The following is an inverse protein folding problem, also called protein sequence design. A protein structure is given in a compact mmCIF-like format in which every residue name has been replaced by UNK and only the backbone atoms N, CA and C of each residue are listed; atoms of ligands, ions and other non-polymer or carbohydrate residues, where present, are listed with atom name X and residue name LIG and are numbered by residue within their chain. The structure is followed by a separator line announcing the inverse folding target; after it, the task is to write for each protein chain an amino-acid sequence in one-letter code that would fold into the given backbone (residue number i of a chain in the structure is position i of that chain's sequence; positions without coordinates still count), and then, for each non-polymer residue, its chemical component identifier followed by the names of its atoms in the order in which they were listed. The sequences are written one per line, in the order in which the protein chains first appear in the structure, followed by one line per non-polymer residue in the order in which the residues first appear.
data_IF_298169350555
#
_entry.id   IF_298169350555
#
_cell.length_a   1.000
_cell.length_b   1.000
_cell.length_c   1.000
_cell.angle_alpha   90.00
_cell.angle_beta   90.00
_cell.angle_gamma   90.00
#
_symmetry.space_group_name_H-M   'P 1'
#
loop_
_entity.id
_entity.type
_entity.pdbx_description
1 polymer ?
#
# COMPACT_ATOMS: atom_id res chain seq x y z
N UNK A 1 1.16 -7.44 16.19
CA UNK A 1 0.08 -6.76 15.52
C UNK A 1 0.24 -7.06 13.63
N UNK A 2 -0.60 -7.50 13.41
CA UNK A 2 -1.46 -7.60 11.82
C UNK A 2 -1.08 -6.37 11.13
N UNK A 3 -0.59 -6.89 10.03
CA UNK A 3 -0.30 -5.03 8.90
C UNK A 3 -0.09 -5.90 7.73
N UNK A 4 -0.37 -5.07 6.54
CA UNK A 4 -0.22 -5.55 5.30
C UNK A 4 1.55 -4.59 4.75
N UNK A 5 1.59 -5.80 4.10
CA UNK A 5 2.95 -6.11 3.02
C UNK A 5 2.68 -5.36 1.48
N UNK A 6 3.07 -4.58 1.13
CA UNK A 6 2.24 -4.53 -0.09
C UNK A 6 4.09 -3.89 -1.14
N UNK A 7 3.93 -4.63 -2.33
CA UNK A 7 5.01 -4.29 -3.09
C UNK A 7 4.69 -3.02 -4.38
N UNK A 8 5.21 -2.24 -4.51
CA UNK A 8 5.12 -0.83 -5.33
C UNK A 8 6.10 -0.53 -6.13
N UNK A 9 5.66 0.05 -7.20
CA UNK A 9 6.95 0.47 -7.58
C UNK A 9 6.98 1.92 -7.86
N UNK A 10 8.62 2.07 -8.08
CA UNK A 10 9.14 3.79 -7.22
C UNK A 10 8.39 4.58 -7.32
N UNK A 11 7.62 4.77 -9.03
CA UNK A 11 6.99 6.00 -9.32
C UNK A 11 6.02 6.58 -8.49
N UNK A 12 5.23 5.01 -8.18
CA UNK A 12 3.78 5.34 -7.26
C UNK A 12 4.40 5.96 -5.70
N UNK A 13 5.12 5.28 -5.16
CA UNK A 13 5.43 5.11 -3.86
C UNK A 13 6.31 6.53 -4.15
N UNK A 14 6.67 7.54 -4.69
CA UNK A 14 7.46 9.03 -4.58
C UNK A 14 6.46 9.71 -4.81
N UNK A 15 5.20 9.44 -5.67
CA UNK A 15 3.84 10.03 -5.88
C UNK A 15 2.91 10.22 -4.26
N UNK A 16 2.91 9.00 -3.89
CA UNK A 16 2.60 8.78 -2.57
C UNK A 16 3.10 9.73 -1.50
N UNK A 17 4.27 9.76 -0.92
CA UNK A 17 5.21 11.06 -0.83
C UNK A 17 5.30 12.00 -0.38
N UNK A 18 5.05 12.52 -2.37
CA UNK A 18 4.75 13.88 -2.74
C UNK A 18 3.45 14.46 -2.20
N UNK A 19 2.54 13.24 -2.13
CA UNK A 19 1.06 13.81 -1.49
C UNK A 19 0.33 13.85 -2.51
N UNK A 20 0.74 13.70 -3.89
CA UNK A 20 -0.25 13.50 -5.00
C UNK A 20 -1.00 12.28 -5.03
N UNK A 21 -0.74 11.47 -5.03
CA UNK A 21 -1.26 9.95 -4.66
C UNK A 21 -1.80 9.64 -3.67
N UNK A 22 -3.30 9.77 -3.30
CA UNK A 22 -3.80 9.55 -2.00
C UNK A 22 -4.98 8.55 -1.83
N UNK A 23 -5.02 7.63 -3.32
CA UNK A 23 -5.41 5.92 -3.07
C UNK A 23 -4.82 5.35 -3.80
N UNK A 24 -4.36 4.42 -3.26
CA UNK A 24 -3.97 3.30 -3.99
C UNK A 24 -5.07 1.84 -4.31
N UNK A 25 -4.43 1.68 -5.76
CA UNK A 25 -5.39 0.79 -6.45
C UNK A 25 -5.37 -0.64 -6.33
N UNK A 26 -6.05 -1.44 -5.93
CA UNK A 26 -5.96 -2.93 -5.73
C UNK A 26 -7.33 -3.66 -6.85
N UNK A 27 -6.86 -4.75 -6.68
CA UNK A 27 -7.85 -5.73 -6.98
C UNK A 27 -8.79 -6.33 -5.77
N UNK A 28 -8.13 -6.17 -4.71
CA UNK A 28 -8.62 -7.05 -3.61
C UNK A 28 -8.32 -5.75 -2.48
N UNK A 29 -8.87 -5.46 -0.85
CA UNK A 29 -8.33 -5.00 0.10
C UNK A 29 -8.38 -5.77 1.09
N UNK A 30 -8.03 -5.58 2.26
CA UNK A 30 -7.55 -6.20 3.72
C UNK A 30 -9.12 -6.43 4.21
N UNK A 31 -9.00 -7.99 4.46
CA UNK A 31 -10.41 -8.39 4.97
C UNK A 31 -10.08 -9.23 6.33
N UNK A 32 -9.56 -8.67 7.37
CA UNK A 32 -9.12 -9.99 8.42
C UNK A 32 -9.75 -9.49 9.74
N UNK A 33 -10.29 -10.50 10.61
CA UNK A 33 -10.80 -9.65 11.72
C UNK A 33 -9.70 -9.11 12.79
N UNK A 34 -8.49 -9.68 13.05
CA UNK A 34 -7.40 -8.99 13.55
C UNK A 34 -6.88 -7.73 13.23
N UNK A 35 -7.34 -7.30 11.89
CA UNK A 35 -6.74 -6.19 11.83
C UNK A 35 -7.41 -5.09 12.83
N UNK A 36 -6.28 -3.89 13.06
CA UNK A 36 -7.00 -2.78 13.70
C UNK A 36 -6.64 -1.73 12.75
N UNK A 37 -7.69 -0.87 12.70
CA UNK A 37 -7.71 0.48 12.02
C UNK A 37 -7.65 1.53 12.35
N UNK A 38 -7.00 2.34 11.83
CA UNK A 38 -5.95 2.61 10.38
C UNK A 38 -5.32 1.01 10.31
N UNK A 39 -4.97 0.89 8.86
CA UNK A 39 -3.68 -0.54 8.95
C UNK A 39 -2.68 -0.23 8.67
N UNK A 40 -1.88 -0.41 9.30
CA UNK A 40 -0.72 -0.36 8.36
C UNK A 40 -0.03 -1.10 7.53
N UNK A 41 0.35 -0.02 6.46
CA UNK A 41 0.73 -0.65 5.49
C UNK A 41 1.97 -0.71 4.78
N UNK A 42 2.32 -2.05 5.47
CA UNK A 42 4.79 -1.31 4.82
C UNK A 42 4.25 -1.54 3.60
N UNK A 43 5.31 -1.10 2.54
CA UNK A 43 6.25 -0.56 1.59
C UNK A 43 7.06 -1.07 0.63
N UNK A 44 6.75 -2.24 0.16
CA UNK A 44 8.10 -2.90 -0.73
C UNK A 44 8.26 -2.00 -2.01
N UNK A 45 9.36 -1.56 -2.43
CA UNK A 45 9.49 -0.52 -3.46
C UNK A 45 10.84 -1.49 -4.62
N UNK A 46 9.96 -1.80 -5.38
CA UNK A 46 10.23 -2.79 -6.49
C UNK A 46 11.21 -2.75 -7.05
N UNK A 47 12.45 -3.28 -7.08
CA UNK A 47 13.94 -2.88 -7.47
C UNK A 47 15.02 -2.42 -6.30
N UNK A 48 14.47 -2.26 -5.07
CA UNK A 48 15.03 -1.88 -4.13
C UNK A 48 15.86 -2.81 -3.31
N UNK A 49 15.07 -4.22 -3.16
CA UNK A 49 15.12 -5.28 -2.38
C UNK A 49 14.99 -5.05 -0.91
N UNK A 50 14.03 -3.78 -0.69
CA UNK A 50 13.52 -3.67 0.65
C UNK A 50 12.25 -2.78 0.95
N UNK A 51 11.73 -2.65 2.23
CA UNK A 51 11.09 -2.61 2.54
C UNK A 51 11.54 -1.02 3.15
N UNK A 52 10.44 0.19 2.09
CA UNK A 52 11.23 1.87 2.53
C UNK A 52 10.78 2.54 3.36
N UNK A 53 9.19 1.96 3.41
CA UNK A 53 8.59 2.74 4.25
C UNK A 53 7.11 2.72 4.89
N UNK A 54 6.05 3.23 4.84
CA UNK A 54 4.96 2.92 5.15
C UNK A 54 4.05 3.96 5.13
N UNK A 55 2.55 3.58 4.65
CA UNK A 55 1.36 4.19 5.50
C UNK A 55 0.51 3.90 6.16
N UNK A 56 -0.42 4.70 6.36
CA UNK A 56 -1.77 3.91 7.52
C UNK A 56 -2.95 4.14 6.34
N UNK A 57 -3.72 3.17 6.66
CA UNK A 57 -5.10 2.63 5.68
C UNK A 57 -6.03 2.67 6.17
N UNK A 58 -7.16 4.32 6.44
CA UNK A 58 -8.12 3.58 7.43
C UNK A 58 -9.25 3.14 6.89
N UNK A 59 -9.32 3.03 5.86
CA UNK A 59 -10.23 2.07 4.76
C UNK A 59 -10.32 2.12 3.29
N UNK A 60 -11.30 1.45 2.61
CA UNK A 60 -11.21 1.32 1.47
C UNK A 60 -12.53 1.83 0.96
N UNK A 61 -12.14 2.43 -0.74
CA UNK A 61 -13.68 2.96 -0.97
C UNK A 61 -14.16 2.07 -1.99
N UNK A 62 -14.82 2.08 -2.64
CA UNK A 62 -15.22 1.25 -3.75
C UNK A 62 -15.52 2.43 -4.67
N UNK A 63 -15.72 1.49 -5.93
CA UNK A 63 -15.49 2.50 -7.08
C UNK A 63 -17.07 3.38 -7.76
N UNK A 64 -17.10 4.54 -7.98
CA UNK A 64 -18.20 4.98 -8.13
C UNK A 64 -17.99 5.58 -9.91
N UNK A 65 -16.73 6.31 -10.11
CA UNK A 65 -16.76 6.58 -11.33
C UNK A 65 -14.70 6.40 -11.43
N UNK A 66 -14.45 6.17 -12.90
CA UNK A 66 -13.06 5.93 -13.26
C UNK A 66 -12.54 7.38 -13.15
N UNK A 67 -13.22 8.67 -13.04
CA UNK A 67 -12.67 9.93 -13.41
C UNK A 67 -12.41 10.12 -11.31
N UNK A 68 -13.19 9.95 -10.94
CA UNK A 68 -12.32 9.92 -9.29
C UNK A 68 -10.89 9.12 -9.15
N UNK A 69 -11.33 7.94 -9.24
CA UNK A 69 -9.59 6.96 -9.43
C UNK A 69 -8.76 7.34 -9.92
N UNK A 70 -8.92 8.17 -11.26
CA UNK A 70 -7.88 8.41 -11.83
C UNK A 70 -7.28 9.54 -11.46
N UNK A 71 -8.09 10.62 -10.53
CA UNK A 71 -7.52 11.78 -10.35
C UNK A 71 -6.96 11.39 -8.81
N UNK A 72 -7.30 10.62 -7.81
CA UNK A 72 -6.68 10.26 -6.63
C UNK A 72 -6.04 9.40 -6.65
N UNK A 73 -6.16 8.52 -7.90
CA UNK A 73 -4.89 7.61 -7.70
C UNK A 73 -3.23 7.61 -8.04
N UNK A 74 -3.36 8.97 -9.58
CA UNK A 74 -2.36 8.83 -10.30
C UNK A 74 -1.74 8.37 -11.55
N UNK A 75 -3.16 7.51 -11.59
CA UNK A 75 -3.13 6.19 -12.70
C UNK A 75 -4.08 6.44 -14.04
N UNK A 76 -3.22 6.37 -15.20
CA UNK A 76 -4.32 6.87 -16.34
C UNK A 76 -5.74 6.10 -16.39
N UNK A 77 -6.55 6.59 -16.81
CA UNK A 77 -7.95 5.67 -16.98
C UNK A 77 -7.60 4.44 -17.91
N UNK A 78 -7.21 4.53 -18.97
CA UNK A 78 -7.09 3.81 -19.82
C UNK A 78 -5.97 2.48 -19.03
N UNK A 79 -5.35 2.74 -18.36
CA UNK A 79 -4.69 1.93 -17.64
C UNK A 79 -5.84 1.21 -16.66
N UNK A 80 -6.11 1.96 -15.93
CA UNK A 80 -6.98 1.51 -14.63
C UNK A 80 -8.07 0.49 -15.66
N UNK A 81 -8.81 0.91 -16.57
CA UNK A 81 -9.55 0.28 -17.09
C UNK A 81 -8.81 -1.40 -17.66
N UNK A 82 -7.48 -1.48 -18.24
CA UNK A 82 -6.86 -2.36 -18.35
C UNK A 82 -6.67 -3.28 -17.17
N UNK A 83 -6.37 -3.01 -16.21
CA UNK A 83 -6.19 -3.65 -15.06
C UNK A 83 -7.48 -4.35 -14.38
N UNK A 84 -8.28 -3.00 -14.75
CA UNK A 84 -9.54 -4.03 -14.07
C UNK A 84 -10.54 -4.95 -14.57
N UNK A 85 -9.88 -5.16 -16.05
CA UNK A 85 -10.48 -6.29 -16.65
C UNK A 85 -12.10 -6.30 -16.51
N UNK A 86 -13.19 -5.46 -16.75
CA UNK A 86 -14.47 -4.95 -15.97
C UNK A 86 -14.55 -5.22 -14.77
N UNK A 87 -13.68 -5.71 -14.06
CA UNK A 87 -14.30 -5.70 -12.55
C UNK A 87 -13.88 -4.86 -11.95
N UNK A 88 -14.64 -4.85 -10.39
CA UNK A 88 -14.65 -3.88 -9.20
C UNK A 88 -12.77 -3.66 -9.03
N UNK A 89 -12.65 -2.48 -8.31
CA UNK A 89 -11.44 -2.24 -8.52
C UNK A 89 -11.58 -1.19 -6.60
N UNK A 90 -10.50 -2.14 -5.81
CA UNK A 90 -10.59 -1.24 -4.65
C UNK A 90 -9.67 -0.33 -4.25
N UNK A 91 -9.87 0.82 -3.85
CA UNK A 91 -9.29 1.87 -3.66
C UNK A 91 -8.77 2.02 -1.78
N UNK A 92 -7.18 2.22 -1.65
CA UNK A 92 -7.13 2.14 -0.50
C UNK A 92 -6.30 3.33 -0.46
N UNK A 93 -7.19 4.03 0.99
CA UNK A 93 -7.48 4.94 1.35
C UNK A 93 -5.29 5.83 2.27
N UNK A 94 -4.69 6.54 1.15
CA UNK A 94 -3.18 6.61 1.94
C UNK A 94 -3.18 7.39 2.77
N UNK A 95 -2.92 7.62 3.99
CA UNK A 95 -2.64 8.48 4.99
C UNK A 95 -1.29 7.83 5.41
N UNK A 96 -0.50 9.27 6.03
CA UNK A 96 0.29 9.86 6.96
C UNK A 96 1.35 8.79 6.33
N UNK A 97 1.92 9.11 4.92
CA UNK A 97 2.87 8.14 4.44
C UNK A 97 3.68 8.45 5.04
N UNK A 98 5.22 8.00 4.93
CA UNK A 98 6.40 8.01 5.80
C UNK A 98 7.59 6.90 5.51
N UNK A 99 8.75 7.59 5.07
CA UNK A 99 9.74 7.33 4.86
C UNK A 99 10.26 6.98 5.32
N UNK A 100 11.08 5.66 5.93
CA UNK A 100 12.08 4.66 6.69
C UNK A 100 13.21 5.65 6.64
N UNK A 101 14.21 5.84 7.57
CA UNK A 101 15.30 6.89 7.70
C UNK A 101 16.28 5.42 7.26
N UNK A 102 16.17 4.34 7.36
CA UNK A 102 16.79 2.80 7.01
C UNK A 102 15.71 2.25 6.50
N UNK A 103 16.03 1.06 4.95
CA UNK A 103 15.43 0.50 4.43
C UNK A 103 15.64 -1.36 5.64
N UNK A 104 14.39 -1.53 5.58
CA UNK A 104 14.03 -2.57 6.21
C UNK A 104 14.36 -3.75 5.53
N UNK A 105 14.97 -5.27 5.71
CA UNK A 105 14.83 -6.13 4.78
C UNK A 105 13.75 -7.13 4.88
N UNK A 106 13.39 -7.72 3.95
CA UNK A 106 12.22 -8.91 3.98
C UNK A 106 12.34 -9.60 5.05
N UNK A 107 13.32 -10.14 5.33
CA UNK A 107 12.98 -11.59 6.38
C UNK A 107 12.91 -10.37 7.60
N UNK A 108 12.76 -9.44 8.07
CA UNK A 108 12.15 -9.14 9.07
C UNK A 108 11.07 -9.27 9.12
N UNK A 109 10.52 -9.00 8.20
CA UNK A 109 9.14 -9.35 8.38
C UNK A 109 8.59 -10.92 7.91
N UNK A 110 9.59 -12.13 7.67
CA UNK A 110 9.74 -13.53 7.63
C UNK A 110 9.39 -14.09 6.39
N UNK A 111 9.75 -12.85 5.69
CA UNK A 111 9.89 -13.28 3.80
C UNK A 111 11.10 -13.40 3.54
N UNK A 112 11.07 -14.35 2.56
CA UNK A 112 12.29 -14.59 1.60
C UNK A 112 11.92 -13.90 0.19
N UNK A 113 10.81 -13.44 0.07
CA UNK A 113 10.53 -12.65 -1.85
C UNK A 113 9.33 -11.70 -1.57
N UNK A 114 8.86 -10.76 -2.69
CA UNK A 114 8.22 -9.87 -1.82
C UNK A 114 6.91 -10.14 -2.65
N UNK A 115 5.64 -10.19 -1.48
CA UNK A 115 4.44 -10.50 -2.62
C UNK A 115 4.42 -9.90 -4.06
N UNK A 116 3.33 -10.60 -4.21
CA UNK A 116 3.27 -10.32 -6.35
C UNK A 116 2.72 -9.09 -6.13
N UNK A 117 1.20 -9.02 -5.05
CA UNK A 117 0.85 -7.33 -5.19
C UNK A 117 0.91 -6.79 -3.30
N UNK A 118 0.08 -7.83 -2.38
CA UNK A 118 0.31 -8.11 -1.29
C UNK A 118 -0.22 -8.76 -0.40
N UNK A 119 0.32 -8.76 1.14
CA UNK A 119 0.19 -9.74 1.86
C UNK A 119 0.07 -9.71 3.30
N UNK A 120 -0.71 -10.22 4.31
CA UNK A 120 -0.20 -10.05 5.42
C UNK A 120 0.68 -10.40 6.15
N UNK A 121 1.22 -10.22 7.65
CA UNK A 121 2.40 -10.08 7.86
C UNK A 121 2.59 -9.52 9.29
N UNK A 122 3.38 -10.61 10.15
CA UNK A 122 3.06 -9.55 11.26
C UNK A 122 4.40 -8.87 12.20
N UNK A 123 4.19 -7.77 12.60
CA UNK A 123 4.94 -6.80 13.08
C UNK A 123 5.25 -6.66 14.82
N UNK A 124 6.49 -6.91 14.76
CA UNK A 124 6.25 -6.06 16.60
C UNK A 124 5.97 -5.65 17.07
N UNK A 125 5.38 -5.65 18.34
CA UNK A 125 4.69 -4.24 19.26
C UNK A 125 5.81 -3.46 19.11
N UNK A 126 5.45 -2.05 19.17
CA UNK A 126 6.33 -1.13 19.05
C UNK A 126 7.26 -0.82 17.67
N UNK A 127 6.96 -1.57 16.65
CA UNK A 127 7.51 -1.18 15.36
C UNK A 127 6.91 0.13 14.91
N UNK A 128 5.63 0.61 14.87
CA UNK A 128 5.17 1.60 15.01
C UNK A 128 5.73 2.97 15.56
N UNK A 129 6.19 2.75 17.17
CA UNK A 129 6.78 4.30 17.49
C UNK A 129 8.36 4.08 17.26
N UNK A 130 8.71 3.26 16.52
CA UNK A 130 10.36 3.47 16.15
C UNK A 130 10.28 4.47 14.99
N UNK A 131 9.44 4.47 13.91
CA UNK A 131 9.05 5.08 12.67
C UNK A 131 8.65 6.63 13.03
N UNK A 132 7.61 6.99 14.41
CA UNK A 132 7.38 8.48 14.33
C UNK A 132 8.01 9.41 14.54
#
# INVERSE_FOLDING_TARGET
MLAVLMSMKPEWWEKILAGEKTLEIRKTHPQNERLEWPVTVLVYVSGTGAVQGQFLCPGEVSYRTVQDLEKMSCVPREDLLKYAKGRRLSGWIVQSPEKFDAPSPLAEFGLDRPPMSWQYVEIPDGMEAEHE
#
